data_IF_404454973436
#
_entry.id   IF_404454973436
#
_cell.length_a   1.000
_cell.length_b   1.000
_cell.length_c   1.000
_cell.angle_alpha   90.00
_cell.angle_beta   90.00
_cell.angle_gamma   90.00
#
_symmetry.space_group_name_H-M   'P 1'
#
loop_
_entity.id
_entity.type
_entity.pdbx_description
1 polymer ?
#
# COMPACT_ATOMS: atom_id res chain seq x y z
N UNK A 1 -16.27 6.28 13.62
CA UNK A 1 -16.66 6.90 12.49
C UNK A 1 -16.96 5.37 11.69
N UNK A 2 -18.27 5.22 11.49
CA UNK A 2 -18.36 3.89 10.51
C UNK A 2 -17.77 3.99 8.88
N UNK A 3 -17.37 2.49 8.55
CA UNK A 3 -16.82 2.87 7.37
C UNK A 3 -17.59 3.51 6.09
N UNK A 4 -18.68 3.55 5.70
CA UNK A 4 -19.95 4.46 5.10
C UNK A 4 -19.91 5.59 5.07
N UNK A 5 -19.37 6.40 5.95
CA UNK A 5 -18.99 7.79 6.18
C UNK A 5 -17.81 8.35 5.20
N UNK A 6 -17.26 7.05 4.87
CA UNK A 6 -15.70 7.39 3.45
C UNK A 6 -16.39 7.55 2.65
N UNK A 7 -17.26 7.00 1.76
CA UNK A 7 -17.62 7.00 0.37
C UNK A 7 -18.55 8.22 0.40
N UNK A 8 -18.24 9.41 -0.72
CA UNK A 8 -19.03 9.97 -1.31
C UNK A 8 -19.54 9.47 -2.45
N UNK A 9 -20.81 9.29 -3.16
CA UNK A 9 -21.38 8.58 -3.85
C UNK A 9 -21.77 9.93 -4.78
N UNK A 10 -20.42 9.95 -6.25
CA UNK A 10 -20.37 10.90 -7.46
C UNK A 10 -20.62 9.94 -8.77
N UNK A 11 -21.97 10.64 -9.40
CA UNK A 11 -22.06 10.10 -10.61
C UNK A 11 -21.12 10.78 -11.67
N UNK A 12 -20.23 10.09 -11.50
CA UNK A 12 -18.93 10.12 -12.66
C UNK A 12 -19.60 9.21 -14.25
N UNK A 13 -19.04 9.69 -15.30
CA UNK A 13 -18.99 8.67 -16.51
C UNK A 13 -17.60 7.82 -16.05
N UNK A 14 -18.31 6.64 -16.22
CA UNK A 14 -17.50 5.32 -16.09
C UNK A 14 -16.10 5.53 -16.91
N UNK A 15 -14.92 6.03 -16.99
CA UNK A 15 -13.90 5.72 -17.88
C UNK A 15 -14.00 4.11 -18.33
N UNK A 16 -13.81 4.62 -20.11
CA UNK A 16 -13.36 2.95 -20.09
C UNK A 16 -11.99 2.68 -20.08
N UNK A 17 -11.89 1.91 -19.35
CA UNK A 17 -10.57 1.34 -19.26
C UNK A 17 -9.11 1.35 -20.77
N UNK A 18 -10.28 1.30 -21.99
CA UNK A 18 -9.71 0.93 -23.15
C UNK A 18 -9.21 2.32 -23.62
N UNK A 19 -10.51 3.28 -23.31
CA UNK A 19 -10.15 4.71 -23.73
C UNK A 19 -9.45 5.44 -23.09
N UNK A 20 -9.30 5.11 -21.76
CA UNK A 20 -7.92 5.51 -20.74
C UNK A 20 -6.66 5.42 -21.32
N UNK A 21 -6.68 3.99 -21.60
CA UNK A 21 -5.04 3.30 -22.08
C UNK A 21 -4.40 3.62 -23.39
N UNK A 22 -5.54 4.20 -24.40
CA UNK A 22 -5.25 5.28 -25.56
C UNK A 22 -4.84 6.20 -25.65
N UNK A 23 -5.09 7.17 -24.34
CA UNK A 23 -5.17 8.28 -24.11
C UNK A 23 -3.80 8.57 -23.34
N UNK A 24 -2.99 7.05 -22.62
CA UNK A 24 -1.76 7.29 -22.13
C UNK A 24 -0.80 6.67 -23.38
N UNK A 25 -1.30 5.72 -24.30
CA UNK A 25 0.01 5.34 -25.12
C UNK A 25 0.18 6.62 -26.14
N UNK A 26 -1.10 7.61 -26.23
CA UNK A 26 -1.17 8.90 -27.22
C UNK A 26 0.16 10.07 -26.37
N UNK A 27 -0.02 9.95 -24.64
CA UNK A 27 0.79 10.78 -24.66
C UNK A 27 1.99 10.10 -23.93
N UNK A 28 2.51 9.16 -24.21
CA UNK A 28 4.05 8.61 -24.46
C UNK A 28 4.30 8.42 -25.64
N UNK A 29 3.44 9.06 -26.68
CA UNK A 29 4.59 9.32 -28.20
C UNK A 29 4.71 7.95 -29.13
N UNK A 30 3.71 7.13 -28.96
CA UNK A 30 4.02 5.45 -29.40
C UNK A 30 4.80 5.18 -28.46
N UNK A 31 5.49 5.58 -27.12
CA UNK A 31 6.13 4.59 -26.33
C UNK A 31 5.66 3.08 -25.55
N UNK A 32 5.71 1.50 -25.51
CA UNK A 32 4.86 1.34 -25.23
C UNK A 32 4.13 1.27 -23.56
N UNK A 33 3.34 1.24 -23.25
CA UNK A 33 2.74 1.36 -21.90
C UNK A 33 3.59 0.62 -21.12
N UNK A 34 3.55 -0.77 -21.70
CA UNK A 34 4.08 -2.15 -21.04
C UNK A 34 5.61 -1.70 -20.24
N UNK A 35 6.05 -1.25 -21.07
CA UNK A 35 7.61 -0.72 -21.20
C UNK A 35 8.01 0.39 -20.61
N UNK A 36 6.90 1.92 -20.46
CA UNK A 36 7.14 3.00 -19.95
C UNK A 36 6.78 3.61 -18.52
N UNK A 37 5.27 2.28 -18.57
CA UNK A 37 4.72 2.63 -17.17
C UNK A 37 4.32 1.62 -16.12
N UNK A 38 4.87 0.37 -16.87
CA UNK A 38 4.31 -1.06 -15.94
C UNK A 38 5.68 -1.10 -15.11
N UNK A 39 5.97 -1.16 -13.81
CA UNK A 39 7.11 -1.63 -12.79
C UNK A 39 6.87 -3.20 -12.30
N UNK A 40 7.59 -3.47 -12.20
CA UNK A 40 8.04 -5.09 -11.47
C UNK A 40 8.94 -5.62 -10.47
N UNK A 41 8.65 -5.92 -9.31
CA UNK A 41 9.31 -6.56 -8.21
C UNK A 41 10.53 -7.23 -8.76
N UNK A 42 11.54 -7.18 -7.71
CA UNK A 42 12.49 -8.27 -8.20
C UNK A 42 12.06 -9.78 -7.97
N UNK A 43 10.53 -9.87 -7.52
CA UNK A 43 10.16 -11.31 -7.43
C UNK A 43 9.25 -11.23 -8.55
N UNK A 44 9.15 -10.65 -9.41
CA UNK A 44 8.57 -10.30 -10.78
C UNK A 44 6.59 -10.19 -10.44
N UNK A 45 6.45 -9.76 -9.40
CA UNK A 45 5.05 -8.84 -9.39
C UNK A 45 5.20 -7.75 -9.91
N UNK A 46 4.07 -7.64 -11.38
CA UNK A 46 3.86 -6.28 -11.87
C UNK A 46 2.70 -5.60 -10.90
N UNK A 47 3.36 -4.09 -11.38
CA UNK A 47 2.73 -3.24 -10.54
C UNK A 47 2.13 -1.78 -11.81
N UNK A 48 0.99 -1.76 -12.16
CA UNK A 48 0.36 -1.26 -12.84
C UNK A 48 0.11 0.22 -12.11
N UNK A 49 0.70 1.44 -13.34
CA UNK A 49 0.91 2.82 -12.91
C UNK A 49 -0.82 3.29 -11.84
N UNK A 50 -1.86 2.55 -12.61
CA UNK A 50 -3.22 3.30 -12.34
C UNK A 50 -3.75 1.60 -11.94
N UNK A 51 -4.06 1.31 -10.81
CA UNK A 51 -5.01 -0.13 -10.19
C UNK A 51 -6.24 0.59 -10.22
N UNK A 52 -6.98 -0.73 -10.70
CA UNK A 52 -8.62 -1.01 -10.78
C UNK A 52 -9.12 -0.34 -9.85
N UNK A 53 -10.27 -0.37 -9.58
CA UNK A 53 -10.89 -0.49 -8.50
C UNK A 53 -11.53 -1.60 -8.71
N UNK A 54 -11.19 -2.54 -6.85
CA UNK A 54 -12.13 -3.77 -6.91
C UNK A 54 -13.13 -3.62 -6.51
N UNK A 55 -14.11 -4.36 -6.59
CA UNK A 55 -15.34 -4.73 -6.95
C UNK A 55 -16.16 -5.38 -6.10
N UNK A 56 -15.13 -6.15 -4.82
CA UNK A 56 -15.30 -7.05 -3.85
C UNK A 56 -14.63 -6.53 -2.59
N UNK A 57 -13.82 -5.22 -2.93
CA UNK A 57 -13.21 -4.57 -1.48
C UNK A 57 -14.12 -4.45 -0.31
N UNK A 58 -13.46 -4.86 0.63
CA UNK A 58 -14.24 -5.02 1.84
C UNK A 58 -13.54 -3.79 3.06
N UNK A 59 -14.04 -2.24 3.71
CA UNK A 59 -13.25 -1.66 4.52
C UNK A 59 -11.99 -2.20 5.42
N UNK A 60 -10.74 -2.20 5.21
CA UNK A 60 -9.84 -2.27 6.44
C UNK A 60 -9.29 -1.46 7.38
N UNK A 61 -10.27 -1.53 8.48
CA UNK A 61 -10.14 -0.34 9.40
C UNK A 61 -9.07 -0.91 10.23
N UNK A 62 -8.16 0.00 11.04
CA UNK A 62 -7.06 -0.88 12.08
C UNK A 62 -7.83 -0.76 13.28
N UNK A 63 -7.75 -2.03 13.83
CA UNK A 63 -8.06 -2.91 15.07
C UNK A 63 -8.02 -1.42 16.47
N UNK A 64 -6.89 -1.07 16.22
CA UNK A 64 -6.72 0.10 17.25
C UNK A 64 -6.32 1.38 16.60
N UNK A 65 -7.68 2.44 16.51
CA UNK A 65 -7.21 3.41 15.87
C UNK A 65 -7.10 4.49 16.84
N UNK A 66 -6.80 4.14 18.02
CA UNK A 66 -6.26 5.18 18.44
C UNK A 66 -4.96 5.25 19.26
N UNK A 67 -4.44 4.20 19.32
CA UNK A 67 -3.02 3.83 19.25
C UNK A 67 -2.23 4.06 18.27
N UNK A 68 -0.85 4.35 18.64
CA UNK A 68 0.52 4.45 17.88
C UNK A 68 0.77 2.84 17.03
N UNK A 69 1.81 2.85 16.72
CA UNK A 69 2.53 1.23 15.99
C UNK A 69 3.22 0.72 17.67
N UNK A 70 3.45 -0.23 17.42
CA UNK A 70 3.72 -0.55 18.67
C UNK A 70 5.47 -0.09 18.72
N UNK A 71 6.43 0.29 19.43
CA UNK A 71 7.74 0.16 18.99
C UNK A 71 8.07 -1.40 19.85
N UNK A 72 9.21 -2.03 18.79
CA UNK A 72 9.49 -3.19 19.17
C UNK A 72 11.00 -3.22 18.92
N UNK A 73 11.85 -3.51 20.00
CA UNK A 73 12.91 -3.53 19.75
C UNK A 73 13.67 -5.02 19.40
N UNK A 74 14.51 -5.51 18.79
CA UNK A 74 14.95 -7.04 18.57
C UNK A 74 15.74 -6.78 19.84
N UNK A 75 16.13 -7.85 20.52
CA UNK A 75 16.83 -8.37 21.39
C UNK A 75 18.03 -9.58 20.75
N UNK A 76 19.48 -9.41 20.42
CA UNK A 76 20.33 -10.15 19.50
C UNK A 76 21.45 -10.70 20.18
N UNK A 77 22.14 -9.50 21.45
CA UNK A 77 23.13 -10.35 22.33
C UNK A 77 22.63 -11.78 23.06
N UNK A 78 23.46 -12.49 22.39
CA UNK A 78 23.84 -13.73 23.22
C UNK A 78 24.18 -14.01 24.17
N UNK A 79 24.74 -12.74 24.99
CA UNK A 79 24.68 -12.77 26.71
C UNK A 79 23.60 -12.55 27.19
N UNK A 80 23.07 -13.76 27.60
CA UNK A 80 21.70 -13.10 28.29
C UNK A 80 21.72 -12.46 29.38
N UNK A 81 22.84 -12.26 30.63
CA UNK A 81 22.62 -10.99 31.35
C UNK A 81 22.65 -9.32 30.59
N UNK A 82 23.57 -9.51 29.90
CA UNK A 82 23.77 -8.26 28.94
C UNK A 82 22.14 -8.02 28.11
N UNK A 83 21.53 -8.77 27.39
CA UNK A 83 20.40 -8.51 26.57
C UNK A 83 19.14 -8.29 27.66
N UNK A 84 19.54 -9.05 29.05
CA UNK A 84 18.28 -8.62 29.71
C UNK A 84 18.34 -7.57 30.38
N UNK A 85 19.44 -6.86 30.90
CA UNK A 85 19.86 -5.64 31.22
C UNK A 85 19.09 -4.61 30.35
N UNK A 86 20.27 -4.96 29.17
CA UNK A 86 19.67 -3.97 28.02
C UNK A 86 17.92 -3.11 27.51
N UNK A 87 17.03 -4.90 27.71
CA UNK A 87 15.91 -4.66 27.87
C UNK A 87 15.33 -4.03 28.77
N UNK A 88 15.62 -4.00 30.04
CA UNK A 88 15.37 -3.60 31.64
C UNK A 88 15.39 -1.90 30.71
N UNK A 89 16.43 -1.28 30.67
CA UNK A 89 16.52 -0.44 30.36
C UNK A 89 15.63 0.50 29.12
N UNK A 90 15.48 -0.53 28.12
CA UNK A 90 14.63 -0.03 26.46
C UNK A 90 13.15 0.72 27.31
N UNK A 91 12.82 -0.10 28.53
CA UNK A 91 11.23 0.42 28.88
C UNK A 91 11.31 0.92 29.52
N UNK A 92 12.31 1.37 30.38
CA UNK A 92 12.42 2.79 31.90
C UNK A 92 11.80 3.75 31.44
#
# INVERSE_FOLDING_TARGET
>A
MGAGALTRDVDLPDPDAKRWLALAEKALAGGAFEQKLVSHTDDGIRIEPLSERSTTAEPLVRTNPKSPWIVSQRIDDPDIARASAQALQDIA
#
